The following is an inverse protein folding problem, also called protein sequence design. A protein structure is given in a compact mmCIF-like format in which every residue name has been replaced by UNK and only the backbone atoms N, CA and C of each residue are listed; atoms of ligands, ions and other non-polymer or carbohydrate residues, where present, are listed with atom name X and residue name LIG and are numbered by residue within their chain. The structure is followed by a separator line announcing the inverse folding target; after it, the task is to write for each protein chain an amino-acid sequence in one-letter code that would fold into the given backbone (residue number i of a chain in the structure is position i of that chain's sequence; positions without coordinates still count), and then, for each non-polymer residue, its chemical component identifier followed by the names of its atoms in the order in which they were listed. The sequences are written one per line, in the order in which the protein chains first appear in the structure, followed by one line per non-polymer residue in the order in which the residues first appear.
data_IF_843810806692
#
_entry.id   IF_843810806692
#
_cell.length_a   1.000
_cell.length_b   1.000
_cell.length_c   1.000
_cell.angle_alpha   90.00
_cell.angle_beta   90.00
_cell.angle_gamma   90.00
#
_symmetry.space_group_name_H-M   'P 1'
#
loop_
_entity.id
_entity.type
_entity.pdbx_description
1 polymer ?
#
# COMPACT_ATOMS: atom_id res chain seq x y z
N UNK A 1 -20.56 17.95 9.58
CA UNK A 1 -19.77 16.32 9.76
C UNK A 1 -20.93 15.33 8.85
N UNK A 2 -20.35 14.84 7.70
CA UNK A 2 -20.78 13.95 6.73
C UNK A 2 -19.33 12.64 6.04
N UNK A 3 -19.80 11.88 6.49
CA UNK A 3 -18.67 10.49 6.65
C UNK A 3 -19.86 9.66 5.35
N UNK A 4 -19.17 10.45 3.75
CA UNK A 4 -19.96 9.51 2.54
C UNK A 4 -19.71 8.18 3.20
N UNK A 5 -20.63 7.67 3.46
CA UNK A 5 -20.91 5.90 3.40
C UNK A 5 -20.26 5.33 2.47
N UNK A 6 -19.01 4.88 1.90
CA UNK A 6 -18.96 4.92 0.24
C UNK A 6 -19.64 3.16 0.89
N UNK A 7 -20.41 3.17 0.27
CA UNK A 7 -20.70 1.37 0.03
C UNK A 7 -19.48 0.91 -0.63
N UNK A 8 -19.09 -0.10 -0.01
CA UNK A 8 -17.74 -0.33 -0.53
C UNK A 8 -18.22 -1.25 -1.72
N UNK A 9 -17.82 -0.71 -3.09
CA UNK A 9 -18.33 -0.91 -4.51
C UNK A 9 -17.93 -2.36 -4.85
N UNK A 10 -19.03 -3.12 -4.35
CA UNK A 10 -19.31 -4.68 -4.81
C UNK A 10 -18.59 -4.77 -5.74
N UNK A 11 -17.48 -4.18 -6.61
CA UNK A 11 -17.06 -3.83 -8.15
C UNK A 11 -16.11 -5.28 -7.41
N UNK A 12 -15.25 -5.49 -6.60
CA UNK A 12 -14.25 -6.99 -6.27
C UNK A 12 -15.03 -8.21 -6.27
N UNK A 13 -16.30 -7.93 -5.75
CA UNK A 13 -17.08 -9.32 -6.52
C UNK A 13 -17.27 -9.86 -8.02
N UNK A 14 -16.75 -8.75 -9.12
CA UNK A 14 -17.33 -8.79 -10.35
C UNK A 14 -15.30 -9.80 -10.57
N UNK A 15 -14.75 -10.23 -9.90
CA UNK A 15 -13.17 -10.38 -10.10
C UNK A 15 -12.95 -11.85 -9.36
N UNK A 16 -12.61 -12.74 -9.92
CA UNK A 16 -12.61 -14.22 -9.28
C UNK A 16 -11.01 -14.30 -8.37
N UNK A 17 -10.23 -13.46 -8.96
CA UNK A 17 -9.35 -13.17 -7.55
C UNK A 17 -9.33 -12.69 -6.37
N UNK A 18 -10.21 -11.32 -6.14
CA UNK A 18 -10.85 -11.15 -5.14
C UNK A 18 -11.90 -12.19 -4.40
N UNK A 19 -12.33 -13.04 -5.34
CA UNK A 19 -13.33 -13.73 -4.91
C UNK A 19 -12.62 -14.76 -3.71
N UNK A 20 -11.49 -15.53 -4.40
CA UNK A 20 -10.68 -16.29 -4.05
C UNK A 20 -9.91 -15.76 -2.54
N UNK A 21 -9.43 -14.43 -2.47
CA UNK A 21 -8.93 -13.68 -1.42
C UNK A 21 -9.76 -13.54 -0.44
N UNK A 22 -11.07 -13.30 -0.69
CA UNK A 22 -12.36 -13.08 0.32
C UNK A 22 -12.58 -14.38 1.16
N UNK A 23 -12.63 -15.53 -0.12
CA UNK A 23 -12.70 -16.98 0.79
C UNK A 23 -11.35 -17.77 1.53
N UNK A 24 -10.45 -17.06 1.45
CA UNK A 24 -9.26 -17.32 2.07
C UNK A 24 -9.54 -16.98 3.38
N UNK A 25 -10.16 -15.33 3.22
CA UNK A 25 -10.46 -14.82 5.03
C UNK A 25 -11.37 -15.43 5.87
N UNK A 26 -12.65 -15.72 4.86
CA UNK A 26 -13.63 -16.61 5.48
C UNK A 26 -12.79 -18.07 6.32
N UNK A 27 -12.14 -18.73 5.13
CA UNK A 27 -11.09 -19.47 5.78
C UNK A 27 -10.46 -19.36 6.97
N UNK A 28 -9.69 -18.26 6.85
CA UNK A 28 -8.99 -17.66 8.16
C UNK A 28 -10.15 -17.73 9.37
N UNK A 29 -10.58 -17.15 9.38
CA UNK A 29 -11.60 -16.40 10.22
C UNK A 29 -12.34 -17.71 10.74
N UNK A 30 -12.78 -19.06 10.00
CA UNK A 30 -13.40 -20.21 10.71
C UNK A 30 -12.07 -20.85 11.19
N UNK A 31 -10.98 -20.77 10.96
CA UNK A 31 -10.31 -21.64 11.28
C UNK A 31 -9.53 -20.57 12.81
N UNK A 32 -9.61 -20.00 12.86
CA UNK A 32 -9.02 -18.74 14.14
C UNK A 32 -9.86 -18.56 15.33
N UNK A 33 -11.73 -18.49 14.94
CA UNK A 33 -12.35 -17.93 15.94
C UNK A 33 -14.08 -19.29 15.34
N UNK A 34 -13.71 -20.19 14.82
CA UNK A 34 -14.67 -20.93 14.22
C UNK A 34 -16.06 -20.28 14.01
N UNK A 35 -15.96 -19.21 13.42
CA UNK A 35 -16.99 -18.28 12.65
C UNK A 35 -17.31 -18.78 11.10
N UNK A 36 -18.34 -18.99 10.92
CA UNK A 36 -18.38 -19.19 9.25
C UNK A 36 -19.25 -17.65 8.80
N UNK A 37 -18.68 -16.91 8.18
CA UNK A 37 -18.62 -15.54 7.57
C UNK A 37 -19.19 -15.79 6.18
N UNK A 38 -20.16 -15.08 5.68
CA UNK A 38 -20.95 -15.28 4.88
C UNK A 38 -20.28 -14.56 3.66
N UNK A 39 -19.96 -14.08 2.57
CA UNK A 39 -19.87 -13.41 1.16
C UNK A 39 -20.74 -12.75 0.88
N UNK A 40 -22.31 -13.30 0.74
CA UNK A 40 -22.95 -12.61 0.72
C UNK A 40 -23.69 -11.90 1.50
N UNK A 41 -23.04 -11.80 2.79
CA UNK A 41 -23.67 -10.43 4.10
C UNK A 41 -22.86 -9.13 3.44
N UNK A 42 -23.90 -7.75 3.10
CA UNK A 42 -23.67 -6.64 3.00
C UNK A 42 -22.54 -6.31 4.21
N UNK A 43 -22.62 -6.84 4.84
CA UNK A 43 -21.57 -6.13 6.41
C UNK A 43 -20.13 -7.08 6.43
N UNK A 44 -20.38 -8.12 5.15
CA UNK A 44 -19.16 -8.87 4.86
C UNK A 44 -17.67 -8.15 5.02
N UNK A 45 -17.55 -6.81 4.52
CA UNK A 45 -16.42 -6.65 4.87
C UNK A 45 -16.13 -5.74 5.97
N UNK A 46 -16.90 -5.24 6.89
CA UNK A 46 -17.14 -4.35 7.94
C UNK A 46 -16.53 -5.54 8.95
N UNK A 47 -17.59 -6.55 9.28
CA UNK A 47 -17.07 -7.48 10.25
C UNK A 47 -15.79 -7.97 9.76
N UNK A 48 -15.46 -8.26 8.88
CA UNK A 48 -13.66 -8.72 8.35
C UNK A 48 -12.83 -7.82 9.17
N UNK A 49 -12.99 -6.44 8.65
CA UNK A 49 -12.08 -5.77 9.21
C UNK A 49 -12.36 -5.33 10.34
N UNK A 50 -13.09 -5.65 11.23
CA UNK A 50 -13.87 -5.54 12.79
C UNK A 50 -12.73 -6.92 13.71
N UNK A 51 -12.89 -7.90 12.92
CA UNK A 51 -11.89 -9.15 13.04
C UNK A 51 -10.44 -9.36 13.09
N UNK A 52 -10.48 -8.57 11.86
CA UNK A 52 -8.66 -8.73 11.27
C UNK A 52 -8.14 -7.34 13.02
N UNK A 53 -8.59 -6.34 13.52
CA UNK A 53 -8.60 -5.73 14.49
C UNK A 53 -8.35 -6.37 15.84
N UNK A 54 -10.03 -7.17 16.00
CA UNK A 54 -9.58 -8.03 17.26
C UNK A 54 -8.92 -8.69 17.39
N UNK A 55 -8.61 -10.49 16.38
CA UNK A 55 -8.06 -10.85 16.63
C UNK A 55 -6.31 -10.72 16.21
N UNK A 56 -6.12 -9.51 15.59
CA UNK A 56 -4.81 -9.06 15.41
C UNK A 56 -3.72 -10.27 14.17
N UNK A 57 -4.70 -11.24 13.95
CA UNK A 57 -3.82 -12.19 13.24
C UNK A 57 -3.18 -11.80 12.09
N UNK A 58 -1.85 -11.76 11.96
CA UNK A 58 -1.08 -11.42 10.42
C UNK A 58 -1.30 -12.58 9.65
N UNK A 59 -1.74 -13.67 9.39
CA UNK A 59 -2.15 -14.30 8.25
C UNK A 59 -3.36 -13.78 7.93
N UNK A 60 -4.95 -13.40 8.55
CA UNK A 60 -6.30 -12.87 8.53
C UNK A 60 -5.63 -11.51 7.62
N UNK A 61 -5.06 -10.49 8.85
CA UNK A 61 -4.14 -9.19 8.22
C UNK A 61 -3.92 -9.51 6.50
N UNK A 62 -2.96 -9.94 6.57
CA UNK A 62 -2.85 -10.37 5.00
C UNK A 62 -3.23 -10.59 4.11
N UNK A 63 -4.65 -11.48 4.09
CA UNK A 63 -5.54 -12.23 2.94
C UNK A 63 -6.36 -11.04 3.10
N UNK A 64 -6.55 -10.13 4.73
CA UNK A 64 -7.72 -9.10 4.45
C UNK A 64 -7.05 -7.71 3.30
N UNK A 65 -5.87 -7.59 3.53
CA UNK A 65 -5.08 -6.71 2.90
C UNK A 65 -4.78 -6.97 1.47
N UNK A 66 -4.83 -8.34 0.98
CA UNK A 66 -4.82 -8.55 -0.66
C UNK A 66 -6.28 -8.32 -1.04
N UNK A 67 -7.04 -8.42 -0.16
CA UNK A 67 -8.85 -8.19 -0.58
C UNK A 67 -9.05 -6.67 -0.73
N UNK A 68 -8.58 -6.18 0.01
CA UNK A 68 -8.51 -4.55 -0.28
C UNK A 68 -7.63 -4.02 -1.34
N UNK A 69 -6.70 -4.62 -1.73
CA UNK A 69 -6.25 -4.29 -2.81
C UNK A 69 -7.28 -4.41 -4.00
N UNK A 70 -7.85 -5.11 -4.46
CA UNK A 70 -9.27 -5.41 -5.56
C UNK A 70 -10.92 -4.40 -4.78
N UNK A 71 -10.33 -4.58 -3.92
CA UNK A 71 -11.98 -3.58 -3.08
C UNK A 71 -11.68 -2.01 -2.85
N UNK A 72 -10.92 -1.91 -3.32
CA UNK A 72 -10.10 0.11 -3.10
C UNK A 72 -9.07 0.27 -4.03
N UNK A 73 -9.45 1.05 -5.16
CA UNK A 73 -8.70 1.00 -6.06
C UNK A 73 -7.59 2.15 -5.86
N UNK A 74 -7.65 3.27 -4.45
CA UNK A 74 -6.89 4.29 -3.61
C UNK A 74 -5.65 3.51 -3.03
N UNK A 75 -6.14 2.10 -2.42
CA UNK A 75 -5.00 1.03 -1.93
C UNK A 75 -4.08 0.44 -3.01
N UNK A 76 -5.02 0.27 -4.40
CA UNK A 76 -3.33 -0.02 -5.27
C UNK A 76 -2.81 0.41 -5.57
N UNK A 77 -3.10 2.31 -5.72
CA UNK A 77 -2.21 3.29 -5.81
C UNK A 77 -1.42 3.41 -4.88
N UNK A 78 -1.62 3.12 -3.56
CA UNK A 78 -0.61 3.41 -2.70
C UNK A 78 0.15 2.18 -2.53
N UNK A 79 -0.23 0.94 -2.75
CA UNK A 79 0.92 -0.26 -2.71
C UNK A 79 1.92 0.28 -3.80
N UNK A 80 1.69 0.54 -4.74
CA UNK A 80 3.03 0.96 -5.78
C UNK A 80 3.62 1.86 -4.97
N UNK A 81 3.06 2.55 -4.19
CA UNK A 81 3.82 3.66 -3.36
C UNK A 81 5.18 3.33 -2.27
N UNK A 82 4.44 2.47 -2.12
CA UNK A 82 5.26 1.55 -0.65
C UNK A 82 6.53 0.49 -1.11
N UNK A 83 6.42 0.76 -2.49
CA UNK A 83 7.63 -0.46 -3.03
C UNK A 83 8.47 1.02 -3.19
N UNK A 84 8.58 1.87 -3.17
CA UNK A 84 9.53 2.65 -3.62
C UNK A 84 10.00 3.26 -1.56
N UNK A 85 10.01 3.02 -0.56
CA UNK A 85 10.32 3.00 0.41
C UNK A 85 11.35 1.93 1.65
N UNK A 86 12.07 1.69 0.90
CA UNK A 86 13.52 0.77 1.11
C UNK A 86 14.57 1.07 0.31
N UNK A 87 15.42 2.17 0.20
CA UNK A 87 17.03 1.85 0.07
C UNK A 87 16.81 3.82 -0.25
N UNK A 88 18.22 4.28 0.21
CA UNK A 88 18.38 5.63 -0.20
C UNK A 88 18.11 6.85 0.27
N UNK A 89 18.68 7.55 1.05
CA UNK A 89 19.06 8.95 1.32
C UNK A 89 18.28 9.66 0.37
N UNK A 90 18.00 11.07 1.20
CA UNK A 90 17.26 12.16 0.37
C UNK A 90 18.28 12.81 -0.18
N UNK A 91 18.63 12.09 -1.52
CA UNK A 91 19.73 12.81 -2.30
C UNK A 91 19.47 13.97 -3.29
N UNK A 92 19.21 15.34 -2.34
CA UNK A 92 18.68 16.86 -2.87
C UNK A 92 19.81 16.32 -4.06
N UNK A 93 18.91 16.87 -5.18
CA UNK A 93 19.75 17.22 -6.90
C UNK A 93 19.94 18.26 -7.34
N UNK A 94 21.08 18.63 -7.50
CA UNK A 94 21.30 20.67 -8.53
C UNK A 94 20.48 20.22 -10.03
N UNK A 95 20.15 20.63 -10.68
CA UNK A 95 20.22 21.03 -12.26
C UNK A 95 20.50 22.52 -12.78
N UNK A 96 22.16 21.93 -13.20
CA UNK A 96 22.67 22.94 -13.83
C UNK A 96 22.90 22.58 -15.10
N UNK A 97 22.39 23.68 -16.36
CA UNK A 97 22.71 23.46 -17.87
C UNK A 97 21.99 22.45 -18.23
N UNK A 98 21.05 21.91 -17.57
CA UNK A 98 20.25 20.80 -18.50
C UNK A 98 20.77 19.42 -17.44
N UNK A 99 21.54 19.29 -16.71
CA UNK A 99 22.09 18.34 -16.30
C UNK A 99 22.30 17.85 -14.84
N UNK A 100 21.74 17.53 -14.25
CA UNK A 100 21.44 16.12 -12.82
C UNK A 100 22.60 16.12 -12.05
N UNK A 101 22.81 16.79 -10.90
CA UNK A 101 23.99 16.61 -10.25
C UNK A 101 23.49 16.32 -8.69
N UNK A 102 23.69 15.42 -7.55
CA UNK A 102 23.76 15.28 -6.55
C UNK A 102 24.19 15.73 -5.53
N UNK A 103 23.49 16.88 -4.97
CA UNK A 103 23.89 18.16 -4.38
C UNK A 103 25.23 17.30 -3.20
N UNK A 104 24.87 16.21 -2.57
CA UNK A 104 25.90 15.92 -1.65
C UNK A 104 26.64 14.76 -2.45
N UNK A 105 27.86 14.85 -2.13
CA UNK A 105 28.99 13.70 -2.14
C UNK A 105 29.86 13.78 -1.36
N UNK A 106 29.69 12.39 -0.68
CA UNK A 106 30.09 12.37 0.78
C UNK A 106 30.10 13.62 1.91
N UNK A 107 31.05 14.24 2.20
CA UNK A 107 30.95 15.38 2.95
C UNK A 107 30.86 16.92 2.65
N UNK A 108 30.65 16.76 1.03
CA UNK A 108 30.94 18.07 -0.02
C UNK A 108 29.76 18.31 -0.38
N UNK A 109 29.16 19.77 -0.42
CA UNK A 109 27.87 20.25 -1.01
C UNK A 109 28.42 20.43 -2.84
N UNK A 110 27.52 20.04 -3.18
CA UNK A 110 27.61 20.62 -4.80
C UNK A 110 28.03 22.21 -4.60
N UNK A 111 29.15 22.97 -5.20
CA UNK A 111 29.51 24.09 -5.59
C UNK A 111 29.81 24.67 -7.01
N UNK A 112 29.44 23.97 -8.01
CA UNK A 112 28.55 24.22 -9.23
C UNK A 112 29.41 23.54 -10.02
N UNK A 113 29.74 23.88 -11.82
CA UNK A 113 30.69 23.28 -12.67
C UNK A 113 32.07 24.31 -13.06
N UNK A 114 32.93 23.23 -12.99
CA UNK A 114 34.32 23.60 -13.47
C UNK A 114 34.36 23.30 -14.91
N UNK A 115 35.05 23.98 -15.91
CA UNK A 115 35.43 23.03 -17.56
C UNK A 115 34.38 21.78 -17.51
N UNK A 116 32.76 22.40 -17.47
CA UNK A 116 31.45 21.17 -17.30
C UNK A 116 31.82 19.61 -16.33
N UNK A 117 33.06 19.90 -15.39
CA UNK A 117 32.54 18.84 -14.48
C UNK A 117 32.04 19.26 -13.20
N UNK A 118 31.39 18.47 -12.27
CA UNK A 118 31.06 19.05 -10.99
C UNK A 118 31.56 19.27 -10.26
N UNK A 119 31.79 20.14 -9.41
CA UNK A 119 33.01 21.00 -8.15
C UNK A 119 32.08 20.52 -7.06
N UNK A 120 32.36 19.86 -5.88
CA UNK A 120 32.18 19.98 -4.59
C UNK A 120 33.08 20.07 -3.64
N UNK A 121 32.43 21.39 -2.71
CA UNK A 121 33.04 21.53 -1.59
C UNK A 121 32.72 21.23 0.01
#
# INVERSE_FOLDING_TARGET
MKQGITVVDKSWMLNASAIRAAKQCVSVVKDEMGIKLLLSNPEFYFLLQEYVDLTQSQRLAEAFKKLQQYADPNIAKAAQRRQAKDDNVSGESVTVSGKTYARFRGSKEFSGLYRGQPVYR
#
